data_IF_080847426854
#
_entry.id   IF_080847426854
#
_cell.length_a   1.000
_cell.length_b   1.000
_cell.length_c   1.000
_cell.angle_alpha   90.00
_cell.angle_beta   90.00
_cell.angle_gamma   90.00
#
_symmetry.space_group_name_H-M   'P 1'
#
loop_
_entity.id
_entity.type
_entity.pdbx_description
1 polymer ?
#
# COMPACT_ATOMS: atom_id res chain seq x y z
N UNK A 1 0.54 22.93 -12.55
CA UNK A 1 0.74 22.49 -10.69
C UNK A 1 -1.06 21.79 -9.53
N UNK A 2 -0.96 20.44 -9.53
CA UNK A 2 -1.61 20.06 -8.86
C UNK A 2 -2.28 20.67 -7.41
N UNK A 3 -3.30 21.48 -7.37
CA UNK A 3 -3.49 21.89 -5.85
C UNK A 3 -4.23 20.99 -5.07
N UNK A 4 -3.45 21.47 -3.60
CA UNK A 4 -3.94 20.91 -2.34
C UNK A 4 -5.47 20.17 -2.85
N UNK A 5 -6.59 21.13 -3.09
CA UNK A 5 -8.00 21.04 -3.23
C UNK A 5 -8.12 19.71 -4.11
N UNK A 6 -7.35 19.52 -5.21
CA UNK A 6 -7.42 18.57 -6.14
C UNK A 6 -6.84 16.98 -5.50
N UNK A 7 -5.66 17.24 -4.61
CA UNK A 7 -5.59 16.22 -4.07
C UNK A 7 -6.33 15.92 -3.15
N UNK A 8 -7.07 16.74 -2.42
CA UNK A 8 -8.42 16.29 -1.23
C UNK A 8 -9.05 15.58 -2.05
N UNK A 9 -9.74 16.19 -3.01
CA UNK A 9 -10.99 15.40 -4.22
C UNK A 9 -10.86 14.07 -4.93
N UNK A 10 -9.68 14.03 -4.98
CA UNK A 10 -9.12 12.39 -5.66
C UNK A 10 -8.80 11.90 -4.22
N UNK A 11 -8.68 11.84 -3.04
CA UNK A 11 -8.50 11.39 -1.89
C UNK A 11 -10.09 10.93 -1.31
N UNK A 12 -10.61 11.75 -1.12
CA UNK A 12 -12.16 11.55 -1.00
C UNK A 12 -12.94 10.70 -1.53
N UNK A 13 -12.24 10.68 -3.55
CA UNK A 13 -13.00 9.42 -4.02
C UNK A 13 -12.06 8.21 -3.69
N UNK A 14 -11.09 7.88 -3.05
CA UNK A 14 -10.47 6.71 -3.22
C UNK A 14 -10.97 6.32 -1.26
N UNK A 15 -11.22 7.22 -0.44
CA UNK A 15 -11.76 6.23 0.95
C UNK A 15 -12.88 6.33 0.95
N UNK A 16 -13.89 6.69 -0.02
CA UNK A 16 -15.38 6.66 0.09
C UNK A 16 -15.88 4.89 -0.27
N UNK A 17 -16.60 4.71 0.13
CA UNK A 17 -16.83 3.26 0.13
C UNK A 17 -18.12 2.63 -0.68
N UNK A 18 -18.58 4.44 -1.35
CA UNK A 18 -20.08 4.60 -1.85
C UNK A 18 -19.31 4.56 -3.60
N UNK A 19 -18.35 4.81 -3.66
CA UNK A 19 -17.17 4.61 -5.13
C UNK A 19 -17.58 3.67 -5.53
N UNK A 20 -17.40 3.09 -6.89
CA UNK A 20 -17.27 1.82 -7.97
C UNK A 20 -15.61 1.75 -7.65
N UNK A 21 -15.39 0.38 -7.46
CA UNK A 21 -14.38 -0.11 -6.86
C UNK A 21 -13.03 0.60 -8.31
N UNK A 22 -12.93 0.42 -9.81
CA UNK A 22 -12.83 1.33 -10.38
C UNK A 22 -12.41 2.73 -10.26
N UNK A 23 -13.40 3.22 -9.76
CA UNK A 23 -12.88 5.21 -9.63
C UNK A 23 -11.99 4.90 -8.52
N UNK A 24 -12.04 4.23 -7.33
CA UNK A 24 -11.50 4.69 -6.50
C UNK A 24 -9.98 4.07 -6.80
N UNK A 25 -9.19 2.70 -7.95
CA UNK A 25 -7.73 2.61 -8.27
C UNK A 25 -8.05 3.90 -9.17
N UNK A 26 -8.74 4.13 -9.70
CA UNK A 26 -8.37 5.50 -10.47
C UNK A 26 -7.55 6.36 -9.69
N UNK A 27 -8.21 7.06 -9.10
CA UNK A 27 -8.39 7.58 -7.39
C UNK A 27 -6.83 7.54 -7.13
N UNK A 28 -6.18 6.08 -6.50
CA UNK A 28 -5.19 5.36 -6.26
C UNK A 28 -3.79 5.94 -7.20
N UNK A 29 -4.33 5.38 -8.58
CA UNK A 29 -2.93 5.66 -9.21
C UNK A 29 -2.66 6.88 -9.05
N UNK A 30 -3.77 7.54 -9.85
CA UNK A 30 -3.56 9.31 -10.02
C UNK A 30 -2.83 9.82 -8.74
N UNK A 31 -3.49 9.51 -7.34
CA UNK A 31 -2.13 9.35 -5.87
C UNK A 31 -1.04 9.28 -5.64
N UNK A 32 -0.76 7.87 -6.74
CA UNK A 32 0.26 7.16 -6.75
C UNK A 32 1.45 8.37 -7.70
N UNK A 33 0.96 8.29 -8.23
CA UNK A 33 1.57 9.57 -9.61
C UNK A 33 2.00 10.72 -9.12
N UNK A 34 0.96 11.40 -7.93
CA UNK A 34 1.11 12.59 -8.07
C UNK A 34 2.45 12.89 -6.91
N UNK A 35 2.46 11.88 -5.97
CA UNK A 35 3.29 11.76 -4.72
C UNK A 35 3.72 12.88 -3.64
N UNK A 36 4.16 12.96 -2.59
CA UNK A 36 4.39 13.68 -1.62
C UNK A 36 3.88 13.41 -0.60
N UNK A 37 3.06 14.17 0.91
CA UNK A 37 2.98 13.67 2.01
C UNK A 37 1.17 14.40 1.66
N UNK A 38 0.74 14.80 1.29
CA UNK A 38 -0.86 14.51 0.88
C UNK A 38 -1.38 13.36 0.19
N UNK A 39 -1.00 13.39 -0.36
CA UNK A 39 -1.14 11.81 -1.43
C UNK A 39 -0.93 10.73 -0.28
N UNK A 40 0.20 10.23 0.48
CA UNK A 40 0.30 9.33 1.49
C UNK A 40 -0.41 9.15 1.90
N UNK A 41 -0.47 10.71 2.75
CA UNK A 41 -1.94 10.43 4.29
C UNK A 41 -3.22 10.04 3.34
N UNK A 42 -3.75 10.45 2.43
CA UNK A 42 -4.92 9.27 1.93
C UNK A 42 -5.20 7.93 1.74
N UNK A 43 -3.84 7.75 0.45
CA UNK A 43 -3.35 6.25 0.44
C UNK A 43 -3.59 5.44 1.96
N UNK A 44 -2.80 5.45 3.05
CA UNK A 44 -2.90 5.74 4.63
C UNK A 44 -3.85 5.07 4.81
N UNK A 45 -5.39 6.18 4.61
CA UNK A 45 -6.13 6.19 5.37
C UNK A 45 -7.33 4.92 4.54
N UNK A 46 -6.77 4.96 3.55
CA UNK A 46 -7.80 3.66 3.25
C UNK A 46 -7.50 1.97 3.29
N UNK A 47 -6.85 1.71 4.46
CA UNK A 47 -5.98 0.81 4.78
C UNK A 47 -7.48 -0.07 5.91
N UNK A 48 -8.15 0.86 5.86
CA UNK A 48 -9.80 0.35 6.83
C UNK A 48 -10.58 -0.44 5.97
N UNK A 49 -10.55 -0.35 4.61
CA UNK A 49 -11.53 -0.66 3.52
C UNK A 49 -11.79 -2.40 3.49
N UNK A 50 -13.05 -2.98 3.45
CA UNK A 50 -13.19 -4.46 3.57
C UNK A 50 -12.46 -5.04 2.32
N UNK A 51 -12.13 -3.95 1.13
CA UNK A 51 -11.46 -4.96 0.02
C UNK A 51 -10.25 -5.24 0.37
N UNK A 52 -10.09 -6.61 0.76
CA UNK A 52 -8.73 -6.61 0.81
C UNK A 52 -7.85 -6.54 -0.85
N UNK A 53 -8.10 -6.71 -1.84
CA UNK A 53 -7.46 -6.30 -3.25
C UNK A 53 -7.27 -4.54 -3.22
N UNK A 54 -7.79 -4.08 -2.47
CA UNK A 54 -7.60 -2.39 -2.64
C UNK A 54 -6.78 -2.02 -1.75
N UNK A 55 -6.50 -2.94 -0.42
CA UNK A 55 -5.67 -2.82 0.34
C UNK A 55 -4.33 -3.46 -0.13
N UNK A 56 -4.47 -4.37 -0.57
CA UNK A 56 -2.98 -4.65 -1.41
C UNK A 56 -2.68 -4.08 -2.08
N UNK A 57 -3.10 -3.04 -3.24
CA UNK A 57 -2.77 -2.25 -4.00
C UNK A 57 -2.73 -1.10 -3.29
N UNK A 58 -3.35 -0.70 -1.95
CA UNK A 58 -2.69 0.92 -1.94
C UNK A 58 -0.86 0.36 -0.86
N UNK A 59 -0.56 -0.87 -0.85
CA UNK A 59 1.07 -0.83 -0.24
C UNK A 59 1.72 -0.84 -1.48
N UNK A 60 1.24 -1.64 -2.52
CA UNK A 60 2.07 -1.50 -3.58
C UNK A 60 1.93 -0.25 -4.41
N UNK A 61 1.17 0.81 -4.34
CA UNK A 61 1.22 2.09 -4.56
C UNK A 61 2.27 3.06 -3.71
N UNK A 62 2.43 2.66 -2.68
CA UNK A 62 3.35 3.37 -1.50
C UNK A 62 4.32 2.95 -1.99
N UNK A 63 4.60 0.90 -2.00
CA UNK A 63 6.01 1.38 -2.27
C UNK A 63 6.58 1.50 -3.55
N UNK A 64 6.03 1.59 -4.73
CA UNK A 64 5.97 2.29 -6.21
C UNK A 64 6.70 3.61 -5.76
N UNK A 65 5.86 4.32 -5.05
CA UNK A 65 6.88 5.86 -4.40
C UNK A 65 7.90 6.21 -4.17
N UNK A 66 8.54 4.72 -3.90
CA UNK A 66 9.56 5.15 -2.59
C UNK A 66 10.13 5.86 -1.75
N UNK A 67 8.96 6.48 -1.06
CA UNK A 67 8.74 7.77 -0.25
C UNK A 67 8.79 7.34 1.23
N UNK A 68 9.95 7.15 1.37
CA UNK A 68 10.17 6.65 3.26
C UNK A 68 9.16 7.06 4.52
N UNK A 69 8.37 8.36 3.87
CA UNK A 69 6.92 8.99 4.81
C UNK A 69 6.07 7.52 4.71
N UNK A 70 6.05 6.87 3.74
CA UNK A 70 5.38 5.40 3.73
C UNK A 70 5.34 4.57 4.99
N UNK A 71 6.74 4.56 5.01
CA UNK A 71 7.62 3.52 6.01
C UNK A 71 5.90 3.14 7.58
N UNK A 72 6.03 4.01 7.97
CA UNK A 72 4.71 3.68 9.43
C UNK A 72 3.81 2.96 9.55
N UNK A 73 3.16 3.41 8.35
CA UNK A 73 2.03 3.04 7.94
C UNK A 73 2.26 0.87 7.29
N UNK A 74 3.01 1.14 6.47
CA UNK A 74 3.48 -0.18 6.06
C UNK A 74 3.74 -0.81 6.98
N UNK A 75 4.41 -0.63 7.73
CA UNK A 75 5.33 -1.55 9.17
C UNK A 75 3.74 -1.97 9.80
N UNK A 76 3.00 -0.77 10.32
CA UNK A 76 1.39 -1.01 11.16
C UNK A 76 0.89 -2.37 10.17
N UNK A 77 0.78 -2.10 9.05
CA UNK A 77 0.06 -2.96 7.88
C UNK A 77 0.61 -4.39 8.03
N UNK A 78 2.22 -4.63 8.15
CA UNK A 78 2.91 -5.61 8.22
C UNK A 78 2.15 -5.99 9.34
N UNK A 79 2.58 -5.61 10.12
CA UNK A 79 2.43 -6.49 12.13
C UNK A 79 0.82 -6.34 12.35
N UNK A 80 -0.15 -6.10 11.43
CA UNK A 80 -1.23 -6.37 11.75
C UNK A 80 -1.82 -7.95 11.76
N UNK A 81 -1.95 -8.64 12.55
CA UNK A 81 -2.39 -10.01 12.01
C UNK A 81 -4.10 -10.24 11.65
N UNK A 82 -4.85 -9.19 11.82
CA UNK A 82 -6.22 -8.80 11.34
C UNK A 82 -6.25 -8.73 9.44
N UNK A 83 -4.94 -8.23 9.11
CA UNK A 83 -4.96 -7.89 7.59
C UNK A 83 -4.59 -9.05 7.29
N UNK A 84 -5.22 -9.48 5.69
CA UNK A 84 -5.15 -10.77 5.04
C UNK A 84 -4.01 -10.39 4.83
N UNK A 85 -3.93 -12.17 4.29
CA UNK A 85 -1.61 -12.40 4.03
C UNK A 85 -1.64 -11.33 3.33
N UNK A 86 -2.15 -11.49 1.92
CA UNK A 86 -1.67 -11.20 0.73
C UNK A 86 -1.26 -9.42 1.00
N UNK A 87 -2.63 -8.79 2.16
CA UNK A 87 -2.16 -7.31 2.06
C UNK A 87 -0.61 -7.18 2.79
N UNK A 88 -0.58 -7.90 3.75
CA UNK A 88 0.84 -8.31 4.81
C UNK A 88 1.97 -8.34 4.14
N UNK A 89 1.91 -9.16 3.21
CA UNK A 89 2.77 -9.96 2.28
C UNK A 89 3.35 -8.26 1.01
N UNK A 90 2.18 -7.50 1.09
CA UNK A 90 2.54 -6.35 0.37
C UNK A 90 3.06 -5.63 0.82
N UNK A 91 2.64 -4.98 1.71
CA UNK A 91 3.31 -4.17 2.68
C UNK A 91 4.63 -4.61 3.03
N UNK A 92 5.22 -5.90 3.22
CA UNK A 92 6.95 -6.20 2.87
C UNK A 92 7.00 -6.33 1.69
N UNK A 93 6.81 -6.13 1.02
CA UNK A 93 7.55 -5.90 -0.30
C UNK A 93 7.49 -4.42 -0.47
N UNK A 94 6.61 -3.56 -0.20
CA UNK A 94 6.44 -2.15 -0.38
C UNK A 94 7.44 -1.87 0.69
N UNK A 95 7.77 -1.95 1.81
CA UNK A 95 8.98 -1.63 3.20
C UNK A 95 10.30 -1.94 1.75
N UNK A 96 10.71 -3.37 1.16
CA UNK A 96 12.01 -3.52 0.61
C UNK A 96 12.05 -2.50 -0.78
N UNK A 97 10.49 -2.14 -1.45
CA UNK A 97 10.63 -1.90 -2.68
C UNK A 97 11.25 -0.16 -2.07
N UNK A 98 11.25 0.55 -1.23
CA UNK A 98 11.32 1.63 -0.77
C UNK A 98 12.90 1.40 -0.03
N UNK A 99 13.78 0.34 0.13
CA UNK A 99 15.31 0.33 0.69
C UNK A 99 15.40 1.06 1.57
N UNK A 100 15.08 1.76 2.33
CA UNK A 100 15.45 2.02 3.77
C UNK A 100 16.22 1.11 4.86
N UNK A 101 17.55 1.22 4.80
CA UNK A 101 17.67 0.68 5.98
C UNK A 101 17.35 -0.25 7.56
N UNK A 102 16.30 1.31 7.81
CA UNK A 102 16.04 1.26 9.26
C UNK A 102 14.58 -0.07 9.02
N UNK A 103 14.14 -0.41 8.48
CA UNK A 103 13.26 -1.28 8.20
C UNK A 103 14.05 -3.23 7.78
N UNK A 104 15.30 -3.13 7.82
CA UNK A 104 16.28 -4.37 7.22
C UNK A 104 15.78 -5.59 8.56
N UNK A 105 15.97 -4.86 9.68
CA UNK A 105 15.71 -6.17 10.94
C UNK A 105 14.37 -5.96 10.80
N UNK A 106 13.56 -5.59 10.30
CA UNK A 106 11.81 -6.12 10.52
C UNK A 106 11.72 -7.11 9.68
N UNK A 107 11.99 -6.61 8.35
CA UNK A 107 12.24 -7.15 7.25
C UNK A 107 12.66 -9.58 7.35
N UNK A 108 13.41 -9.06 8.38
CA UNK A 108 14.67 -10.61 8.80
C UNK A 108 13.53 -11.60 9.51
N UNK A 109 12.66 -10.25 10.45
CA UNK A 109 11.82 -11.00 11.41
C UNK A 109 10.49 -11.79 10.76
N UNK A 110 10.21 -10.45 10.19
CA UNK A 110 9.00 -11.17 9.00
C UNK A 110 9.39 -12.22 7.70
N UNK A 111 10.63 -13.10 7.79
CA UNK A 111 10.93 -13.78 6.76
C UNK A 111 10.71 -15.28 7.43
N UNK A 112 10.46 -15.21 9.16
CA UNK A 112 9.80 -16.25 9.71
C UNK A 112 8.94 -16.10 10.45
N UNK A 113 7.76 -15.33 9.40
CA UNK A 113 6.22 -15.22 10.06
C UNK A 113 5.71 -16.88 9.71
N UNK A 114 4.64 -17.45 10.71
CA UNK A 114 4.06 -18.45 10.60
C UNK A 114 3.04 -18.12 9.21
N UNK A 115 2.77 -17.16 8.73
CA UNK A 115 2.20 -17.46 7.22
C UNK A 115 3.40 -16.98 6.53
N UNK A 116 2.82 -18.33 5.76
CA UNK A 116 3.90 -18.88 4.38
C UNK A 116 3.86 -17.58 3.17
N UNK A 117 3.02 -16.65 3.29
CA UNK A 117 2.80 -15.88 1.66
C UNK A 117 3.47 -14.70 2.82
N UNK A 118 3.23 -14.43 3.74
CA UNK A 118 4.34 -13.15 4.48
C UNK A 118 5.91 -13.01 4.27
N UNK A 119 6.14 -14.81 4.31
CA UNK A 119 7.73 -15.34 4.06
C UNK A 119 7.98 -15.33 2.94
N UNK A 120 7.04 -15.38 1.71
CA UNK A 120 7.53 -16.13 0.61
C UNK A 120 8.18 -14.62 -0.41
N UNK A 121 9.20 -15.30 -1.01
CA UNK A 121 9.51 -14.19 -1.78
C UNK A 121 8.19 -13.47 -2.89
N UNK A 122 8.20 -12.41 -3.72
CA UNK A 122 7.53 -11.92 -4.15
C UNK A 122 7.47 -12.34 -5.67
N UNK A 123 6.27 -13.07 -6.68
CA UNK A 123 6.52 -13.44 -8.07
C UNK A 123 7.08 -11.95 -8.54
N UNK A 124 7.47 -11.85 -9.79
CA UNK A 124 7.89 -10.77 -10.13
C UNK A 124 6.75 -9.64 -10.78
N UNK A 125 5.73 -10.06 -10.75
CA UNK A 125 4.16 -9.34 -10.89
C UNK A 125 3.36 -9.76 -9.47
N UNK A 126 1.99 -9.12 -9.17
CA UNK A 126 0.80 -9.54 -8.70
C UNK A 126 -0.14 -10.64 -9.84
N UNK A 127 -0.34 -11.62 -9.12
CA UNK A 127 -0.91 -12.62 -9.82
C UNK A 127 -2.33 -12.58 -10.75
N UNK A 128 -2.98 -11.06 -10.56
CA UNK A 128 -4.27 -11.02 -10.47
C UNK A 128 -4.25 -9.95 -11.62
N UNK A 129 -3.08 -9.26 -11.97
CA UNK A 129 -2.91 -8.39 -13.35
C UNK A 129 -2.78 -9.23 -14.36
N UNK A 130 -3.87 -8.89 -15.52
CA UNK A 130 -3.88 -9.91 -17.04
C UNK A 130 -2.51 -9.08 -17.59
N UNK A 131 -1.61 -10.17 -18.34
CA UNK A 131 -0.40 -10.11 -18.84
C UNK A 131 -0.67 -9.34 -20.02
#
# INVERSE_FOLDING_TARGET
>A
MVTEQEVEAIGQTLVDPGQPLQARFRALFTLRGLGGPGPISWISRAFGDDSALLKHELAYCLGQMQDPRAIPVLVGVLQDSRQEPMVRHEAGEALGAIGNPEVLELLKQYSSDPVTEVTSPAPPQPLWLPR
#
